data_IF_099103902321
#
_entry.id   IF_099103902321
#
_cell.length_a   1.000
_cell.length_b   1.000
_cell.length_c   1.000
_cell.angle_alpha   90.00
_cell.angle_beta   90.00
_cell.angle_gamma   90.00
#
_symmetry.space_group_name_H-M   'P 1'
#
loop_
_entity.id
_entity.type
_entity.pdbx_description
1 polymer ?
#
# COMPACT_ATOMS: atom_id res chain seq x y z
N UNK A 1 31.32 -11.86 -40.05
CA UNK A 1 31.52 -10.92 -38.66
C UNK A 1 30.10 -10.79 -38.18
N UNK A 2 29.65 -11.91 -37.30
CA UNK A 2 28.32 -11.80 -36.20
C UNK A 2 28.58 -11.51 -35.02
N UNK A 3 28.20 -10.00 -34.64
CA UNK A 3 28.37 -9.72 -32.56
C UNK A 3 27.20 -10.46 -32.39
N UNK A 4 27.48 -11.60 -31.36
CA UNK A 4 26.60 -12.14 -30.76
C UNK A 4 26.41 -10.94 -29.25
N UNK A 5 25.62 -10.04 -28.96
CA UNK A 5 24.81 -9.61 -27.67
C UNK A 5 24.69 -10.47 -26.56
N UNK A 6 25.66 -10.17 -25.39
CA UNK A 6 25.49 -10.54 -24.29
C UNK A 6 23.93 -10.09 -23.45
N UNK A 7 22.58 -11.15 -23.00
CA UNK A 7 22.09 -10.20 -22.26
C UNK A 7 22.71 -10.44 -20.97
N UNK A 8 22.55 -9.15 -20.19
CA UNK A 8 22.96 -9.22 -18.48
C UNK A 8 22.52 -9.84 -18.13
N UNK A 9 22.25 -10.81 -17.63
CA UNK A 9 21.54 -10.68 -16.39
C UNK A 9 21.73 -10.64 -15.14
N UNK A 10 21.13 -9.22 -14.73
CA UNK A 10 21.34 -8.49 -13.20
C UNK A 10 20.73 -9.71 -12.70
N UNK A 11 21.43 -10.36 -11.13
CA UNK A 11 20.06 -11.60 -10.33
C UNK A 11 19.15 -10.51 -9.94
N UNK A 12 17.88 -10.96 -9.92
CA UNK A 12 17.14 -10.31 -8.83
C UNK A 12 17.59 -10.69 -7.39
N UNK A 13 17.83 -9.47 -6.90
CA UNK A 13 18.71 -9.54 -5.28
C UNK A 13 17.41 -10.18 -4.85
N UNK A 14 17.41 -11.56 -4.10
CA UNK A 14 16.47 -11.94 -3.02
C UNK A 14 16.26 -11.34 -2.18
N UNK A 15 15.70 -10.36 -2.62
CA UNK A 15 15.02 -9.52 -0.92
C UNK A 15 13.44 -10.32 -0.94
N UNK A 16 13.54 -11.57 -0.36
CA UNK A 16 12.20 -11.52 -0.04
C UNK A 16 11.19 -10.67 0.37
N UNK A 17 10.48 -10.18 -0.34
CA UNK A 17 9.36 -9.12 -0.31
C UNK A 17 8.74 -9.18 1.35
N UNK A 18 9.80 -8.56 2.71
CA UNK A 18 8.92 -8.32 3.91
C UNK A 18 7.74 -7.55 3.40
N UNK A 19 6.81 -8.36 3.51
CA UNK A 19 5.23 -7.97 3.87
C UNK A 19 4.92 -8.03 4.83
N UNK A 20 4.43 -6.58 5.22
CA UNK A 20 3.90 -5.94 6.00
C UNK A 20 3.16 -6.88 7.02
N UNK A 21 2.64 -7.15 8.42
CA UNK A 21 1.79 -8.04 8.37
C UNK A 21 0.58 -7.06 8.39
N UNK A 22 0.36 -5.97 8.43
CA UNK A 22 -0.68 -4.48 8.15
C UNK A 22 -1.32 -4.94 6.68
N UNK A 23 -0.26 -5.19 6.14
CA UNK A 23 -0.95 -5.66 4.48
C UNK A 23 -1.84 -7.30 4.29
N UNK A 24 -1.36 -7.99 5.68
CA UNK A 24 -2.38 -9.10 5.92
C UNK A 24 -3.34 -9.56 6.68
N UNK A 25 -3.70 -8.13 6.82
CA UNK A 25 -4.66 -8.05 7.76
C UNK A 25 -5.98 -7.52 6.69
N UNK A 26 -7.69 -8.15 7.12
CA UNK A 26 -8.17 -7.96 6.34
C UNK A 26 -8.84 -6.56 6.25
N UNK A 27 -8.96 -6.19 4.65
CA UNK A 27 -9.17 -4.97 4.38
C UNK A 27 -10.44 -4.93 5.48
N UNK A 28 -10.87 -3.44 5.58
CA UNK A 28 -12.20 -3.27 6.11
C UNK A 28 -13.50 -3.42 5.45
N UNK A 29 -14.59 -3.75 6.07
CA UNK A 29 -15.82 -4.31 5.59
C UNK A 29 -16.18 -3.24 4.80
N UNK A 30 -16.72 -2.86 3.38
CA UNK A 30 -17.24 -2.04 2.95
C UNK A 30 -18.82 -1.79 3.74
N UNK A 31 -19.23 -0.53 3.71
CA UNK A 31 -20.41 0.10 4.19
C UNK A 31 -21.79 -0.37 3.56
N UNK A 32 -23.15 -1.05 3.97
CA UNK A 32 -23.71 -1.65 3.12
C UNK A 32 -24.49 -0.55 2.64
N UNK A 33 -25.00 -0.22 1.47
CA UNK A 33 -25.20 0.56 0.27
C UNK A 33 -27.07 0.55 1.27
N UNK A 34 -27.36 2.05 1.66
CA UNK A 34 -28.94 2.12 2.04
C UNK A 34 -29.69 2.41 1.83
N UNK A 35 -30.78 1.48 1.71
CA UNK A 35 -32.15 0.80 1.03
C UNK A 35 -33.43 0.74 1.63
N UNK A 36 -34.17 1.57 1.35
CA UNK A 36 -35.90 0.99 2.23
C UNK A 36 -36.61 -0.26 2.60
N UNK A 37 -37.28 -0.15 2.86
CA UNK A 37 -37.91 -1.38 3.84
C UNK A 37 -37.95 -2.81 2.59
N UNK A 38 -38.43 -1.98 1.46
CA UNK A 38 -39.47 -2.24 0.14
C UNK A 38 -37.87 -3.01 -0.71
N UNK A 39 -36.53 -2.26 -0.67
CA UNK A 39 -35.52 -2.35 -1.51
C UNK A 39 -35.26 -1.40 -2.38
N UNK A 40 -36.16 -0.42 -2.11
CA UNK A 40 -35.85 0.69 -3.11
C UNK A 40 -34.42 2.22 -2.50
N UNK A 41 -34.40 2.58 -3.49
CA UNK A 41 -33.37 3.47 -2.93
C UNK A 41 -33.42 5.12 -3.77
N UNK A 42 -33.58 5.81 -2.79
CA UNK A 42 -34.01 7.14 -2.92
C UNK A 42 -33.16 8.24 -3.31
N UNK A 43 -32.46 9.35 -3.79
CA UNK A 43 -31.42 10.08 -3.70
C UNK A 43 -30.71 10.38 -2.70
N UNK A 44 -31.47 10.67 -1.39
CA UNK A 44 -30.71 10.53 -0.19
C UNK A 44 -29.94 9.35 0.47
N UNK A 45 -31.07 8.16 0.19
CA UNK A 45 -29.66 7.02 0.70
C UNK A 45 -28.52 7.30 -0.51
N UNK A 46 -28.85 6.91 -1.59
CA UNK A 46 -27.50 6.87 -2.72
C UNK A 46 -26.93 8.37 -1.97
N UNK A 47 -27.11 9.78 -1.68
CA UNK A 47 -25.85 10.32 -1.33
C UNK A 47 -25.12 9.66 0.11
N UNK A 48 -25.88 9.72 0.67
CA UNK A 48 -25.23 8.77 2.30
C UNK A 48 -24.17 7.75 1.99
N UNK A 49 -24.82 6.68 1.38
CA UNK A 49 -23.94 5.63 0.77
C UNK A 49 -22.80 6.01 0.17
N UNK A 50 -22.74 7.01 -0.52
CA UNK A 50 -21.62 7.31 -1.64
C UNK A 50 -20.78 8.11 -0.52
N UNK A 51 -21.03 9.09 0.57
CA UNK A 51 -20.22 9.32 1.63
C UNK A 51 -19.79 8.67 2.75
N UNK A 52 -20.57 7.66 2.48
CA UNK A 52 -20.31 6.69 3.81
C UNK A 52 -18.51 5.84 2.67
N UNK A 53 -18.69 5.47 1.75
CA UNK A 53 -18.05 5.08 0.70
C UNK A 53 -16.35 5.45 0.73
N UNK A 54 -16.47 6.55 0.61
CA UNK A 54 -16.05 7.99 0.43
C UNK A 54 -15.03 7.66 1.97
N UNK A 55 -15.66 7.44 3.21
CA UNK A 55 -14.87 7.64 4.03
C UNK A 55 -13.92 6.45 4.51
N UNK A 56 -14.38 5.32 3.99
CA UNK A 56 -13.78 4.10 4.26
C UNK A 56 -11.99 4.19 2.98
N UNK A 57 -12.92 4.85 2.15
CA UNK A 57 -11.31 4.88 0.99
C UNK A 57 -10.29 6.15 1.54
N UNK A 58 -10.78 6.81 2.71
CA UNK A 58 -10.18 7.45 3.09
C UNK A 58 -9.03 7.35 4.11
N UNK A 59 -10.10 6.01 4.43
CA UNK A 59 -9.03 5.42 5.83
C UNK A 59 -8.34 4.42 5.58
N UNK A 60 -8.72 3.77 3.74
CA UNK A 60 -7.33 2.77 3.47
C UNK A 60 -6.48 3.98 2.77
N UNK A 61 -6.83 5.25 2.59
CA UNK A 61 -5.40 5.75 1.86
C UNK A 61 -4.73 6.29 2.87
N UNK A 62 -5.49 6.38 4.19
CA UNK A 62 -4.38 6.91 5.31
C UNK A 62 -3.45 5.60 6.09
N UNK A 63 -4.17 4.31 6.01
CA UNK A 63 -3.44 2.95 6.36
C UNK A 63 -2.19 2.75 5.57
N UNK A 64 -2.19 2.98 4.16
CA UNK A 64 -1.52 3.34 3.11
C UNK A 64 -0.31 4.10 3.12
N UNK A 65 -0.44 5.42 3.66
CA UNK A 65 0.20 5.89 3.76
C UNK A 65 1.79 5.94 4.61
N UNK A 66 1.08 5.78 5.59
CA UNK A 66 1.66 5.14 7.33
C UNK A 66 2.46 3.97 7.04
N UNK A 67 1.62 2.76 5.72
CA UNK A 67 2.59 2.03 5.98
C UNK A 67 4.11 2.22 4.67
N UNK A 68 3.92 3.21 3.94
CA UNK A 68 4.94 3.90 2.88
C UNK A 68 5.85 4.54 4.03
N UNK A 69 5.57 5.00 4.92
CA UNK A 69 6.42 5.92 6.27
C UNK A 69 7.30 4.73 6.70
N UNK A 70 6.67 3.82 6.84
CA UNK A 70 6.90 2.60 7.92
C UNK A 70 8.69 1.52 6.96
N UNK A 71 7.68 1.51 5.82
CA UNK A 71 8.87 0.80 4.89
C UNK A 71 9.93 1.98 4.10
N UNK A 72 9.53 3.13 4.09
CA UNK A 72 11.14 4.00 4.12
C UNK A 72 11.98 4.06 5.58
N UNK A 73 11.67 4.23 6.75
CA UNK A 73 11.99 4.32 7.68
C UNK A 73 13.03 2.80 8.03
N UNK A 74 12.43 1.54 7.83
CA UNK A 74 12.94 0.29 7.61
C UNK A 74 13.93 0.07 6.27
N UNK A 75 14.07 0.87 5.25
CA UNK A 75 14.43 0.75 3.79
C UNK A 75 15.87 1.98 4.19
N UNK A 76 15.34 2.99 4.99
CA UNK A 76 16.57 3.81 5.41
C UNK A 76 17.80 3.48 6.59
N UNK A 77 18.71 2.28 6.58
CA UNK A 77 19.35 1.54 7.55
C UNK A 77 20.51 3.12 7.89
N UNK A 78 20.38 3.66 8.86
CA UNK A 78 21.33 4.28 9.40
C UNK A 78 21.94 4.86 8.51
N UNK A 79 21.62 6.58 8.20
CA UNK A 79 22.51 7.64 8.30
C UNK A 79 23.57 7.93 9.56
N UNK A 80 23.90 6.54 10.04
CA UNK A 80 24.18 6.83 11.32
C UNK A 80 25.98 5.61 11.56
N UNK A 81 27.07 6.06 10.71
CA UNK A 81 27.90 4.75 10.42
C UNK A 81 29.16 6.08 9.57
N UNK A 82 30.08 6.85 10.14
CA UNK A 82 31.20 7.82 9.93
C UNK A 82 32.36 6.56 10.04
N UNK A 83 32.57 6.41 9.03
CA UNK A 83 33.99 5.57 8.23
C UNK A 83 34.64 6.65 8.55
N UNK A 84 35.08 7.14 9.42
CA UNK A 84 36.23 8.04 9.58
C UNK A 84 37.14 6.84 10.60
N UNK A 85 38.09 6.03 10.02
CA UNK A 85 39.27 5.12 10.44
C UNK A 85 40.29 5.30 9.67
N UNK A 86 40.80 5.98 10.22
CA UNK A 86 42.52 6.54 9.44
C UNK A 86 43.11 5.11 10.43
N UNK A 87 43.38 4.69 9.09
CA UNK A 87 45.39 4.33 9.10
C UNK A 87 45.48 4.46 7.47
#
# INVERSE_FOLDING_TARGET
MLMASACSTVQPTSQTARVSPALLAPPPELPKVQRSSTGEMTGADAHSSLTALYDVAGQIRAAYIELQGQVRTMLTPDAGGTDAQGK
#
